data_IF_027876515396
#
_entry.id   IF_027876515396
#
_cell.length_a   1.000
_cell.length_b   1.000
_cell.length_c   1.000
_cell.angle_alpha   90.00
_cell.angle_beta   90.00
_cell.angle_gamma   90.00
#
_symmetry.space_group_name_H-M   'P 1'
#
loop_
_entity.id
_entity.type
_entity.pdbx_description
1 polymer ?
#
# COMPACT_ATOMS: atom_id res chain seq x y z
N UNK A 1 49.23 29.18 -36.55
CA UNK A 1 48.55 27.62 -36.51
C UNK A 1 48.54 27.26 -34.89
N UNK A 2 48.68 27.25 -33.92
CA UNK A 2 48.08 26.99 -32.34
C UNK A 2 46.93 27.79 -32.14
N UNK A 3 46.42 28.62 -32.23
CA UNK A 3 45.30 29.48 -32.12
C UNK A 3 44.23 28.82 -32.83
N UNK A 4 44.20 28.55 -34.30
CA UNK A 4 43.32 28.29 -35.46
C UNK A 4 43.15 26.88 -35.05
N UNK A 5 44.19 26.02 -34.61
CA UNK A 5 43.58 24.47 -34.29
C UNK A 5 42.46 24.58 -32.70
N UNK A 6 42.57 25.56 -32.10
CA UNK A 6 41.79 25.38 -30.65
C UNK A 6 40.57 26.44 -31.31
N UNK A 7 39.99 26.85 -32.12
CA UNK A 7 39.05 27.18 -33.13
C UNK A 7 38.21 26.38 -33.46
N UNK A 8 38.80 25.46 -34.27
CA UNK A 8 38.40 24.63 -34.76
C UNK A 8 37.65 23.51 -34.14
N UNK A 9 38.44 23.11 -32.84
CA UNK A 9 37.85 22.12 -31.94
C UNK A 9 37.27 22.58 -31.16
N UNK A 10 37.03 24.20 -30.66
CA UNK A 10 35.32 24.55 -30.50
C UNK A 10 34.07 23.90 -31.10
N UNK A 11 34.27 24.21 -32.87
CA UNK A 11 33.27 24.65 -34.06
C UNK A 11 32.81 22.93 -33.40
N UNK A 12 33.72 22.16 -33.64
CA UNK A 12 33.13 20.82 -33.96
C UNK A 12 32.69 20.16 -32.89
N UNK A 13 33.32 20.75 -31.32
CA UNK A 13 32.59 20.28 -30.07
C UNK A 13 30.72 21.22 -29.76
N UNK A 14 31.23 22.25 -30.24
CA UNK A 14 29.83 22.58 -30.67
C UNK A 14 28.48 22.23 -31.45
N UNK A 15 29.18 21.70 -32.57
CA UNK A 15 28.57 21.26 -34.00
C UNK A 15 27.90 19.77 -32.90
N UNK A 16 28.17 19.19 -32.04
CA UNK A 16 28.46 18.09 -31.36
C UNK A 16 27.20 18.35 -30.56
N UNK A 17 27.11 19.23 -29.66
CA UNK A 17 26.12 19.92 -28.77
C UNK A 17 24.95 20.15 -29.25
N UNK A 18 25.18 21.47 -30.26
CA UNK A 18 24.06 22.39 -31.03
C UNK A 18 23.85 21.66 -32.19
N UNK A 19 23.03 20.82 -32.24
CA UNK A 19 22.92 20.81 -33.96
C UNK A 19 22.61 21.33 -35.29
N UNK A 20 21.47 22.28 -34.24
CA UNK A 20 20.74 23.22 -35.26
C UNK A 20 21.00 24.39 -35.68
N UNK A 21 22.73 24.62 -34.98
CA UNK A 21 23.53 25.71 -35.18
C UNK A 21 23.75 25.84 -36.38
N UNK A 22 23.45 27.11 -37.13
CA UNK A 22 24.59 27.22 -38.46
C UNK A 22 25.85 27.91 -38.44
N UNK A 23 27.00 27.96 -38.81
CA UNK A 23 28.67 28.30 -38.80
C UNK A 23 28.40 30.15 -38.11
N UNK A 24 27.68 30.74 -38.41
CA UNK A 24 27.48 31.85 -38.03
C UNK A 24 27.33 31.79 -36.05
N UNK A 25 26.27 31.17 -36.29
CA UNK A 25 25.97 31.27 -34.81
C UNK A 25 26.64 30.47 -33.92
N UNK A 26 27.44 29.33 -34.65
CA UNK A 26 28.65 28.12 -33.66
C UNK A 26 29.71 29.49 -33.44
N UNK A 27 30.29 30.23 -34.57
CA UNK A 27 31.47 31.33 -34.38
C UNK A 27 31.05 32.19 -33.15
N UNK A 28 30.06 32.49 -32.70
CA UNK A 28 29.11 33.76 -31.95
C UNK A 28 29.44 32.81 -30.78
N UNK A 29 28.96 31.74 -30.84
CA UNK A 29 28.90 30.90 -29.43
C UNK A 29 30.44 30.23 -28.52
N UNK A 30 31.42 30.26 -30.06
CA UNK A 30 32.59 29.80 -29.44
C UNK A 30 33.58 31.08 -29.30
N UNK A 31 33.30 32.37 -29.32
CA UNK A 31 33.63 33.30 -29.13
C UNK A 31 33.28 33.76 -27.73
N UNK A 32 32.60 33.53 -27.00
CA UNK A 32 32.12 33.94 -25.79
C UNK A 32 32.47 32.92 -25.07
N UNK A 33 32.72 31.45 -25.17
CA UNK A 33 33.19 30.21 -24.57
C UNK A 33 34.60 30.45 -24.44
N UNK A 34 35.40 29.84 -23.19
CA UNK A 34 36.34 29.06 -22.76
C UNK A 34 36.80 28.16 -22.43
N UNK A 35 38.00 27.25 -22.58
CA UNK A 35 38.23 26.06 -22.40
C UNK A 35 38.87 26.12 -20.80
N UNK A 36 38.36 25.68 -19.75
CA UNK A 36 38.97 24.75 -18.47
C UNK A 36 38.83 23.45 -18.30
N UNK A 37 40.16 22.85 -17.82
CA UNK A 37 40.10 21.57 -17.49
C UNK A 37 40.33 21.48 -15.63
N UNK A 38 39.20 20.64 -15.27
CA UNK A 38 39.32 20.01 -14.06
C UNK A 38 40.00 19.04 -13.52
N UNK A 39 40.44 18.80 -12.09
CA UNK A 39 40.48 17.38 -12.19
C UNK A 39 39.60 16.23 -11.53
N UNK A 40 39.74 15.01 -11.58
CA UNK A 40 38.89 14.09 -11.42
C UNK A 40 38.27 14.79 -10.24
N UNK A 41 37.08 14.25 -9.51
CA UNK A 41 35.89 14.42 -8.38
C UNK A 41 36.00 15.87 -8.15
N UNK A 42 36.10 17.08 -9.16
CA UNK A 42 35.66 18.12 -8.74
C UNK A 42 34.08 18.05 -9.25
N UNK A 43 33.68 19.05 -8.34
CA UNK A 43 32.28 19.47 -8.00
C UNK A 43 32.36 20.80 -9.23
N UNK A 44 31.42 20.59 -10.59
CA UNK A 44 31.36 21.50 -11.53
C UNK A 44 30.10 22.44 -10.78
N UNK A 45 28.80 21.42 -10.70
CA UNK A 45 27.87 22.07 -10.51
C UNK A 45 27.21 21.53 -8.88
N UNK A 46 26.62 22.52 -7.85
CA UNK A 46 25.96 21.78 -6.84
C UNK A 46 24.61 22.25 -6.62
N UNK A 47 23.88 20.72 -5.95
CA UNK A 47 22.36 20.68 -6.27
C UNK A 47 22.00 22.04 -5.03
N UNK A 48 20.82 22.35 -5.28
CA UNK A 48 20.44 23.36 -5.04
C UNK A 48 21.15 24.92 -4.52
N UNK A 49 22.25 24.73 -5.37
CA UNK A 49 22.89 26.08 -5.19
C UNK A 49 22.79 27.14 -6.44
N UNK A 50 22.83 28.90 -6.53
CA UNK A 50 22.40 29.09 -7.52
C UNK A 50 24.01 29.40 -7.71
N UNK A 51 24.56 28.88 -9.52
CA UNK A 51 25.42 29.37 -10.19
C UNK A 51 24.99 29.22 -11.45
N UNK A 52 26.10 30.53 -11.87
CA UNK A 52 25.83 31.08 -13.64
C UNK A 52 26.66 30.61 -14.69
N UNK A 53 27.06 29.63 -14.33
CA UNK A 53 28.17 28.72 -15.39
C UNK A 53 27.35 27.40 -16.00
N UNK A 54 27.36 27.35 -17.77
CA UNK A 54 26.57 26.65 -18.67
C UNK A 54 28.10 25.93 -19.03
N UNK A 55 28.30 24.10 -19.16
CA UNK A 55 29.15 23.45 -18.92
C UNK A 55 29.25 22.75 -20.30
N UNK A 56 29.88 22.70 -20.98
CA UNK A 56 29.54 21.50 -22.20
C UNK A 56 30.79 20.80 -22.32
N UNK A 57 30.76 19.51 -22.28
CA UNK A 57 31.44 18.73 -22.03
C UNK A 57 32.67 18.31 -23.35
N UNK A 58 34.00 18.38 -23.22
CA UNK A 58 35.34 18.57 -24.72
C UNK A 58 35.83 17.44 -24.41
N UNK A 59 36.29 16.88 -22.85
CA UNK A 59 36.97 15.83 -22.79
C UNK A 59 36.73 15.23 -21.49
N UNK A 60 37.16 13.66 -21.09
CA UNK A 60 36.62 13.48 -19.42
C UNK A 60 35.21 12.84 -19.73
N UNK A 61 34.51 12.35 -18.38
CA UNK A 61 33.51 12.00 -18.22
C UNK A 61 32.84 12.58 -16.87
N UNK A 62 31.59 12.61 -16.37
CA UNK A 62 30.86 13.51 -15.37
C UNK A 62 30.06 12.26 -15.25
N UNK A 63 29.87 12.53 -13.87
CA UNK A 63 28.06 11.87 -13.26
C UNK A 63 27.57 12.79 -13.08
N UNK A 64 26.04 12.61 -12.71
CA UNK A 64 24.87 13.34 -12.42
C UNK A 64 24.27 13.12 -11.22
N UNK A 65 23.83 13.27 -10.38
CA UNK A 65 23.31 12.98 -9.41
C UNK A 65 22.49 13.83 -8.30
N UNK A 66 21.46 13.03 -7.70
CA UNK A 66 20.95 13.75 -6.97
C UNK A 66 20.09 13.20 -5.73
N UNK A 67 20.43 14.23 -4.67
CA UNK A 67 19.74 14.21 -2.98
C UNK A 67 18.61 13.38 -2.90
N UNK A 68 18.19 12.05 -2.21
CA UNK A 68 16.97 12.15 -2.17
C UNK A 68 15.96 11.85 -0.85
N UNK A 69 17.19 11.89 0.04
CA UNK A 69 16.81 11.78 1.58
C UNK A 69 18.17 12.45 2.48
N UNK A 70 18.33 12.52 3.59
CA UNK A 70 19.39 12.97 4.24
C UNK A 70 20.14 11.57 4.73
N UNK A 71 19.21 10.55 4.71
CA UNK A 71 19.80 9.15 5.02
C UNK A 71 20.50 8.25 3.23
N UNK A 72 20.20 8.61 2.26
CA UNK A 72 19.97 7.62 1.33
C UNK A 72 21.55 8.13 0.61
N UNK A 73 22.24 7.14 -0.15
CA UNK A 73 22.87 7.40 -0.82
C UNK A 73 22.69 8.04 -2.28
N UNK A 74 23.25 9.63 -2.52
CA UNK A 74 23.10 10.33 -3.40
C UNK A 74 22.39 9.44 -4.98
N UNK A 75 21.60 9.75 -5.55
CA UNK A 75 20.71 8.44 -6.62
C UNK A 75 21.87 9.44 -7.57
N UNK A 76 22.11 8.08 -8.61
CA UNK A 76 22.70 8.83 -10.21
C UNK A 76 21.74 8.72 -10.86
N UNK A 77 21.76 10.31 -11.74
CA UNK A 77 20.77 10.26 -12.94
C UNK A 77 21.00 9.96 -13.82
N UNK A 78 22.42 10.00 -14.33
CA UNK A 78 23.40 9.66 -15.52
C UNK A 78 24.74 10.06 -15.71
N UNK A 79 25.47 9.41 -16.13
CA UNK A 79 26.84 9.58 -16.94
C UNK A 79 26.66 10.36 -17.80
N UNK A 80 27.63 11.18 -18.15
CA UNK A 80 27.74 12.45 -19.06
C UNK A 80 29.31 12.47 -19.68
N UNK A 81 29.42 12.67 -21.49
CA UNK A 81 31.09 12.75 -21.90
C UNK A 81 30.72 14.19 -22.51
N UNK A 82 31.74 13.92 -23.68
CA UNK A 82 32.02 14.58 -24.80
C UNK A 82 30.32 14.98 -25.40
N UNK A 83 30.49 16.51 -25.59
CA UNK A 83 29.32 16.80 -26.22
C UNK A 83 28.51 17.13 -25.65
N UNK A 84 27.73 16.68 -24.08
CA UNK A 84 26.96 17.34 -22.93
C UNK A 84 27.13 18.75 -22.64
N UNK A 85 25.65 18.79 -22.72
CA UNK A 85 25.94 20.43 -22.25
C UNK A 85 25.14 20.10 -20.65
N UNK A 86 25.49 20.68 -19.71
CA UNK A 86 25.24 20.62 -18.13
C UNK A 86 24.98 22.00 -17.39
N UNK A 87 24.24 22.45 -16.41
CA UNK A 87 23.96 23.61 -16.29
C UNK A 87 22.94 24.60 -17.07
N UNK A 88 21.98 23.80 -17.74
CA UNK A 88 21.88 24.69 -19.14
C UNK A 88 20.08 25.29 -18.04
N UNK A 89 19.27 24.00 -17.55
CA UNK A 89 18.15 24.24 -16.68
C UNK A 89 18.36 25.27 -15.33
N UNK A 90 19.46 25.18 -15.10
CA UNK A 90 18.98 26.84 -13.75
C UNK A 90 19.32 27.81 -14.42
N UNK A 91 19.93 28.13 -15.42
CA UNK A 91 20.59 29.49 -15.90
C UNK A 91 18.70 29.94 -16.69
N UNK A 92 18.35 28.94 -17.26
CA UNK A 92 17.12 29.14 -18.45
C UNK A 92 15.71 29.20 -17.47
N UNK A 93 15.55 28.95 -16.16
CA UNK A 93 14.72 28.94 -15.14
C UNK A 93 15.19 29.58 -14.21
N UNK A 94 16.01 30.51 -14.13
CA UNK A 94 16.95 31.13 -12.78
C UNK A 94 16.67 30.72 -11.50
N UNK A 95 16.78 29.29 -11.73
CA UNK A 95 16.59 28.41 -10.04
C UNK A 95 17.93 27.93 -9.86
N UNK A 96 17.95 27.45 -8.34
CA UNK A 96 19.13 26.43 -8.11
C UNK A 96 19.17 25.07 -9.01
N UNK A 97 20.46 24.75 -8.95
CA UNK A 97 20.99 23.30 -9.81
C UNK A 97 19.93 22.46 -9.63
N UNK A 98 19.52 21.67 -10.27
CA UNK A 98 18.69 20.88 -9.95
C UNK A 98 19.27 19.20 -9.15
N UNK A 99 20.56 19.01 -9.93
CA UNK A 99 21.51 18.03 -9.38
C UNK A 99 22.69 18.50 -9.23
N UNK A 100 23.58 17.77 -8.72
CA UNK A 100 24.66 17.53 -8.76
C UNK A 100 25.82 17.43 -9.91
N UNK A 101 26.50 18.03 -10.15
CA UNK A 101 27.48 17.58 -11.44
C UNK A 101 29.08 17.52 -10.89
N UNK A 102 29.26 16.24 -11.01
CA UNK A 102 30.85 16.05 -10.23
C UNK A 102 31.88 15.14 -11.83
N UNK A 103 33.35 15.80 -12.13
CA UNK A 103 33.72 14.72 -12.77
C UNK A 103 34.50 13.42 -12.42
N UNK A 104 34.22 12.77 -13.12
CA UNK A 104 34.63 11.04 -12.66
C UNK A 104 36.08 11.00 -13.20
N UNK A 105 36.64 12.08 -14.25
CA UNK A 105 38.28 12.03 -14.56
C UNK A 105 38.30 13.41 -14.69
N UNK A 106 39.54 13.41 -15.28
CA UNK A 106 40.42 14.88 -15.50
C UNK A 106 39.35 15.31 -16.39
N UNK A 107 38.60 16.24 -16.90
CA UNK A 107 37.74 17.36 -17.67
C UNK A 107 38.09 18.17 -18.19
N UNK A 108 37.77 18.14 -19.06
CA UNK A 108 38.36 19.57 -20.46
C UNK A 108 36.76 20.16 -20.71
N UNK A 109 36.13 21.12 -20.17
CA UNK A 109 34.98 21.70 -20.79
C UNK A 109 35.32 23.33 -21.27
N UNK A 110 33.93 23.25 -22.31
CA UNK A 110 33.74 24.57 -22.83
C UNK A 110 33.01 25.25 -21.45
N UNK A 111 33.34 26.72 -20.67
CA UNK A 111 32.33 27.16 -20.05
C UNK A 111 32.00 28.58 -20.75
N UNK A 112 30.37 28.76 -20.17
CA UNK A 112 30.10 30.25 -20.69
C UNK A 112 29.02 30.41 -19.27
N UNK A 113 29.56 31.96 -19.35
CA UNK A 113 28.73 32.71 -18.35
C UNK A 113 27.12 33.22 -18.85
N UNK A 114 26.46 33.31 -17.95
CA UNK A 114 24.96 33.24 -17.99
C UNK A 114 24.80 34.60 -18.70
N UNK A 115 25.48 35.57 -18.58
CA UNK A 115 25.07 36.94 -19.36
C UNK A 115 24.80 36.52 -20.75
N UNK A 116 26.02 35.42 -21.05
CA UNK A 116 26.82 35.76 -22.30
C UNK A 116 25.89 34.65 -23.20
N UNK A 117 25.17 33.57 -21.96
CA UNK A 117 23.85 32.36 -22.35
C UNK A 117 22.78 32.94 -22.50
N UNK A 118 22.40 33.91 -21.86
CA UNK A 118 21.03 34.74 -22.20
C UNK A 118 21.08 35.93 -23.53
N UNK A 119 22.51 36.12 -23.75
CA UNK A 119 22.51 37.34 -25.38
C UNK A 119 22.07 36.52 -26.18
N UNK A 120 22.71 34.91 -26.70
CA UNK A 120 23.08 34.23 -27.34
C UNK A 120 21.59 33.71 -27.84
N UNK A 121 20.90 32.97 -26.05
CA UNK A 121 19.60 32.71 -26.51
C UNK A 121 18.72 33.43 -26.87
N UNK A 122 18.84 34.35 -26.76
CA UNK A 122 17.68 35.64 -27.26
C UNK A 122 17.89 36.16 -28.54
N UNK A 123 19.05 35.86 -29.22
CA UNK A 123 19.09 36.35 -30.86
C UNK A 123 19.10 34.79 -31.20
N UNK A 124 19.38 33.64 -31.17
CA UNK A 124 19.39 32.39 -31.89
C UNK A 124 18.22 31.67 -31.21
N UNK A 125 16.95 31.34 -32.17
CA UNK A 125 15.85 30.59 -31.98
C UNK A 125 16.60 28.90 -32.18
N UNK A 126 17.74 29.14 -32.60
CA UNK A 126 17.48 27.42 -33.13
C UNK A 126 18.30 26.99 -32.38
N UNK A 127 19.03 27.55 -31.26
CA UNK A 127 19.69 27.18 -30.14
C UNK A 127 18.78 26.96 -28.81
N UNK A 128 17.80 27.84 -28.86
CA UNK A 128 16.54 27.38 -28.19
C UNK A 128 15.51 26.18 -28.67
N UNK A 129 15.43 25.78 -29.47
CA UNK A 129 14.64 24.68 -30.20
C UNK A 129 15.88 23.70 -29.60
N UNK A 130 17.23 23.61 -29.96
CA UNK A 130 17.97 22.56 -29.40
C UNK A 130 18.14 22.28 -28.05
N UNK A 131 18.21 23.54 -27.14
CA UNK A 131 17.89 23.19 -25.52
C UNK A 131 17.48 22.23 -25.22
N UNK A 132 15.29 23.29 -26.08
CA UNK A 132 14.01 22.35 -25.54
C UNK A 132 14.27 20.99 -26.42
N UNK A 133 15.04 20.70 -27.23
CA UNK A 133 15.04 18.60 -27.60
C UNK A 133 16.04 18.10 -26.37
N UNK A 134 17.03 18.84 -26.28
CA UNK A 134 17.96 18.05 -25.10
C UNK A 134 17.52 18.18 -24.27
N UNK A 135 16.73 18.85 -23.85
CA UNK A 135 16.02 18.79 -22.41
C UNK A 135 14.65 17.49 -22.21
N UNK A 136 13.85 17.64 -23.33
CA UNK A 136 13.28 16.56 -23.87
C UNK A 136 13.65 15.05 -23.92
N UNK A 137 14.48 15.32 -24.15
CA UNK A 137 15.00 13.89 -24.75
C UNK A 137 15.35 13.46 -23.03
N UNK A 138 15.89 14.08 -22.72
CA UNK A 138 16.31 14.01 -21.11
C UNK A 138 15.16 13.32 -20.04
N UNK A 139 14.11 13.92 -20.20
CA UNK A 139 13.35 13.73 -19.45
C UNK A 139 12.11 13.07 -19.64
N UNK A 140 12.05 12.60 -21.18
CA UNK A 140 11.80 11.20 -21.93
C UNK A 140 12.59 10.07 -21.34
N UNK A 141 13.94 10.20 -21.29
CA UNK A 141 14.88 9.45 -21.25
C UNK A 141 14.69 8.82 -19.49
N UNK A 142 14.51 9.41 -18.18
CA UNK A 142 14.31 9.88 -17.06
C UNK A 142 12.63 9.22 -16.96
N UNK A 143 12.12 9.96 -17.54
CA UNK A 143 10.50 9.01 -17.05
C UNK A 143 10.66 7.49 -17.99
N UNK A 144 11.00 7.05 -18.52
CA UNK A 144 11.04 5.82 -18.87
C UNK A 144 11.68 4.82 -17.99
N UNK A 145 13.38 5.60 -17.64
CA UNK A 145 13.84 4.41 -16.31
C UNK A 145 12.85 4.31 -14.90
N UNK A 146 12.40 5.62 -15.04
CA UNK A 146 11.67 5.69 -13.61
C UNK A 146 10.23 4.74 -13.81
N UNK A 147 9.70 5.07 -14.48
CA UNK A 147 8.47 3.61 -14.92
C UNK A 147 8.82 2.45 -15.14
N UNK A 148 10.28 1.72 -15.74
CA UNK A 148 10.51 0.63 -15.60
C UNK A 148 11.00 0.17 -13.84
N UNK A 149 11.80 1.08 -13.37
CA UNK A 149 12.28 0.58 -11.74
C UNK A 149 10.94 0.36 -11.07
N UNK A 150 9.75 1.32 -11.35
CA UNK A 150 8.61 1.52 -10.55
C UNK A 150 7.84 -0.12 -11.17
N UNK A 151 7.59 -0.39 -12.22
CA UNK A 151 7.12 -1.42 -12.86
C UNK A 151 7.70 -2.97 -12.26
N UNK A 152 9.88 -2.85 -12.39
CA UNK A 152 10.33 -3.99 -11.53
C UNK A 152 9.95 -4.02 -9.81
N UNK A 153 9.75 -3.07 -9.07
CA UNK A 153 9.87 -2.88 -7.64
C UNK A 153 7.95 -3.43 -7.52
N UNK A 154 7.15 -2.88 -8.48
CA UNK A 154 6.20 -3.36 -8.22
C UNK A 154 5.95 -4.95 -8.51
N UNK A 155 6.83 -5.90 -9.41
CA UNK A 155 6.95 -7.26 -9.61
C UNK A 155 7.40 -8.04 -8.77
N UNK A 156 8.53 -7.26 -8.17
CA UNK A 156 9.01 -8.18 -6.86
C UNK A 156 8.05 -7.88 -5.74
N UNK A 157 7.39 -7.03 -5.50
CA UNK A 157 6.46 -6.72 -4.00
C UNK A 157 5.52 -7.59 -4.23
N UNK A 158 4.61 -7.78 -5.86
CA UNK A 158 3.53 -9.13 -5.79
C UNK A 158 4.25 -10.16 -5.33
N UNK A 159 5.04 -10.63 -5.84
CA UNK A 159 6.23 -12.03 -5.78
C UNK A 159 5.71 -12.10 -4.47
N UNK A 160 6.48 -11.46 -3.46
CA UNK A 160 6.72 -11.18 -2.00
C UNK A 160 5.28 -11.67 -1.69
N UNK A 161 4.34 -10.92 -1.88
CA UNK A 161 2.98 -10.91 -1.44
C UNK A 161 2.41 -12.75 -1.80
N UNK A 162 2.18 -12.83 -3.06
CA UNK A 162 1.82 -14.26 -3.26
C UNK A 162 3.07 -15.59 -2.34
N UNK A 163 4.36 -15.06 -1.84
CA UNK A 163 5.06 -15.77 -1.61
C UNK A 163 4.44 -16.20 0.11
N UNK A 164 4.59 -14.75 0.46
CA UNK A 164 3.78 -14.78 1.84
C UNK A 164 2.59 -15.68 1.70
N UNK A 165 1.80 -15.64 1.19
CA UNK A 165 0.41 -16.22 0.92
C UNK A 165 0.29 -17.28 0.97
N UNK A 166 1.37 -18.04 -0.03
CA UNK A 166 1.76 -19.69 -0.39
C UNK A 166 2.46 -20.11 1.02
N UNK A 167 3.05 -19.00 1.90
CA UNK A 167 3.59 -19.77 3.04
C UNK A 167 2.67 -20.18 4.21
N UNK A 168 1.98 -18.98 3.86
CA UNK A 168 0.56 -19.49 5.08
C UNK A 168 -0.08 -20.17 5.06
N UNK A 169 -0.53 -20.50 4.07
CA UNK A 169 -1.53 -21.67 3.25
C UNK A 169 -0.42 -23.19 3.91
N UNK A 170 0.75 -23.26 3.45
CA UNK A 170 0.99 -24.75 3.67
C UNK A 170 1.41 -24.26 5.10
N UNK A 171 1.79 -23.40 5.61
CA UNK A 171 1.71 -23.61 7.73
C UNK A 171 0.63 -23.96 8.04
N UNK A 172 -0.61 -23.36 7.68
CA UNK A 172 -2.07 -23.54 8.09
C UNK A 172 -2.31 -25.20 7.77
N UNK A 173 -2.21 -25.57 7.11
CA UNK A 173 -2.42 -27.37 6.17
C UNK A 173 -1.51 -28.00 7.77
N UNK A 174 -0.56 -27.57 7.39
CA UNK A 174 0.46 -28.99 8.51
C UNK A 174 0.29 -28.62 9.92
N UNK A 175 -0.04 -27.53 10.56
CA UNK A 175 -0.69 -27.04 11.47
C UNK A 175 -2.18 -28.02 11.98
N UNK A 176 -3.08 -27.84 10.91
CA UNK A 176 -4.44 -28.34 11.24
C UNK A 176 -4.21 -29.58 11.60
N UNK A 177 -3.56 -30.51 10.95
CA UNK A 177 -3.20 -32.00 11.17
C UNK A 177 -3.14 -32.72 12.47
N UNK A 178 -1.93 -32.15 13.19
CA UNK A 178 -1.62 -32.55 14.64
C UNK A 178 -2.78 -31.60 15.46
N UNK A 179 -3.37 -30.49 15.22
CA UNK A 179 -4.56 -29.79 16.02
C UNK A 179 -5.43 -30.85 16.00
N UNK A 180 -6.11 -31.59 15.06
CA UNK A 180 -7.02 -32.27 14.73
C UNK A 180 -7.37 -33.56 15.58
N UNK A 181 -5.50 -34.10 15.71
CA UNK A 181 -5.22 -35.39 16.36
C UNK A 181 -5.05 -35.29 17.75
N UNK A 182 -4.58 -33.64 18.78
CA UNK A 182 -4.91 -33.35 19.80
C UNK A 182 -6.28 -32.98 19.95
N UNK A 183 -7.17 -32.80 19.26
CA UNK A 183 -8.57 -32.87 19.71
C UNK A 183 -9.22 -34.19 19.68
N UNK A 184 -9.33 -35.16 18.66
CA UNK A 184 -9.71 -36.27 19.01
C UNK A 184 -8.85 -36.84 20.40
N UNK A 185 -7.48 -36.95 20.67
CA UNK A 185 -6.88 -37.38 22.01
C UNK A 185 -8.06 -36.68 22.85
N UNK A 186 -8.19 -35.54 23.12
CA UNK A 186 -8.86 -34.97 24.50
C UNK A 186 -10.14 -34.88 24.21
N UNK A 187 -11.23 -35.19 22.95
CA UNK A 187 -12.00 -35.89 23.07
C UNK A 187 -12.20 -36.98 24.03
N UNK A 188 -11.05 -37.75 23.56
CA UNK A 188 -11.23 -39.37 23.92
C UNK A 188 -11.20 -39.54 25.64
N UNK A 189 -10.18 -38.68 26.32
CA UNK A 189 -9.56 -38.42 27.67
C UNK A 189 -11.07 -37.88 28.32
N UNK A 190 -12.19 -36.72 27.61
CA UNK A 190 -13.06 -36.29 28.36
C UNK A 190 -14.07 -37.42 28.51
N UNK A 191 -14.10 -38.70 27.76
CA UNK A 191 -15.11 -39.94 28.03
C UNK A 191 -14.50 -40.75 29.10
N UNK A 192 -13.51 -40.51 29.46
CA UNK A 192 -12.78 -41.69 30.56
C UNK A 192 -13.96 -41.09 31.89
N UNK A 193 -14.44 -42.41 32.31
CA UNK A 193 -14.93 -42.04 34.08
C UNK A 193 -14.10 -41.66 35.15
N UNK A 194 -12.87 -41.29 34.92
CA UNK A 194 -12.24 -40.64 35.57
C UNK A 194 -12.22 -39.26 35.17
N UNK A 195 -12.09 -38.54 34.45
CA UNK A 195 -11.86 -37.70 34.11
C UNK A 195 -13.28 -36.80 34.03
N UNK A 196 -14.48 -37.36 34.47
CA UNK A 196 -16.04 -36.92 34.72
C UNK A 196 -16.01 -36.87 36.31
N UNK A 197 -15.06 -37.82 37.08
CA UNK A 197 -15.19 -37.64 38.25
C UNK A 197 -14.70 -37.30 39.17
N UNK A 198 -13.25 -36.67 38.31
CA UNK A 198 -12.06 -36.06 39.43
C UNK A 198 -12.47 -33.74 38.35
N UNK A 199 -12.96 -33.38 39.65
CA UNK A 199 -12.85 -32.03 39.02
C UNK A 199 -11.34 -31.83 38.06
N UNK A 200 -10.51 -31.31 38.93
CA UNK A 200 -9.11 -30.97 38.35
C UNK A 200 -8.87 -31.61 36.93
N UNK A 201 -8.95 -32.47 36.85
CA UNK A 201 -8.56 -33.22 35.84
C UNK A 201 -9.72 -32.74 34.05
N UNK A 202 -11.57 -32.70 34.84
CA UNK A 202 -12.36 -32.40 33.57
C UNK A 202 -11.83 -31.09 33.36
N UNK A 203 -11.11 -30.03 34.30
CA UNK A 203 -10.76 -28.16 34.19
C UNK A 203 -9.33 -28.55 33.22
N UNK A 204 -8.45 -29.56 33.33
CA UNK A 204 -7.50 -29.32 32.30
C UNK A 204 -7.22 -30.09 31.60
N UNK A 205 -8.38 -30.80 31.04
CA UNK A 205 -9.13 -31.24 29.66
C UNK A 205 -9.67 -30.29 29.08
N UNK A 206 -10.98 -29.43 30.03
CA UNK A 206 -11.62 -28.37 29.41
C UNK A 206 -11.03 -26.90 28.55
N UNK A 207 -9.58 -26.88 29.34
CA UNK A 207 -8.43 -26.01 29.17
C UNK A 207 -7.96 -26.43 27.61
N UNK A 208 -7.61 -27.71 27.68
CA UNK A 208 -6.41 -28.02 26.24
C UNK A 208 -7.54 -27.58 25.52
N UNK A 209 -8.41 -28.32 25.30
CA UNK A 209 -10.03 -28.51 24.28
C UNK A 209 -9.86 -27.04 23.86
N UNK A 210 -10.40 -26.04 24.95
CA UNK A 210 -10.26 -24.80 24.35
C UNK A 210 -9.17 -23.98 23.60
N UNK A 211 -7.87 -24.35 24.31
CA UNK A 211 -7.09 -23.74 23.40
C UNK A 211 -6.79 -24.27 22.30
N UNK A 212 -6.50 -25.99 21.77
CA UNK A 212 -6.78 -26.38 20.84
C UNK A 212 -7.83 -25.62 19.95
N UNK A 213 -9.06 -25.94 19.89
CA UNK A 213 -10.45 -24.83 19.28
C UNK A 213 -9.73 -23.60 18.74
N UNK A 214 -8.95 -22.97 19.70
CA UNK A 214 -8.95 -21.87 19.30
C UNK A 214 -7.56 -21.59 18.37
N UNK A 215 -6.88 -22.29 18.39
CA UNK A 215 -5.77 -22.70 17.00
C UNK A 215 -6.38 -22.89 16.01
N UNK A 216 -7.45 -24.05 15.93
CA UNK A 216 -7.77 -24.25 14.75
C UNK A 216 -8.54 -23.13 14.12
N UNK A 217 -9.36 -22.62 14.62
CA UNK A 217 -10.28 -21.44 14.64
C UNK A 217 -8.80 -20.61 13.40
N UNK A 218 -8.04 -19.99 14.41
CA UNK A 218 -7.12 -19.29 13.86
C UNK A 218 -6.03 -19.87 12.30
N UNK A 219 -6.12 -21.18 12.28
CA UNK A 219 -5.34 -22.12 11.34
C UNK A 219 -6.82 -21.53 10.19
N UNK A 220 -8.19 -21.82 10.32
CA UNK A 220 -8.98 -22.45 9.09
C UNK A 220 -9.15 -20.78 8.64
N UNK A 221 -9.16 -19.47 9.42
CA UNK A 221 -9.25 -18.38 9.03
C UNK A 221 -8.02 -17.88 8.40
N UNK A 222 -6.79 -18.46 8.78
CA UNK A 222 -5.71 -18.08 8.00
C UNK A 222 -5.72 -18.71 6.18
N UNK A 223 -6.27 -19.57 6.25
CA UNK A 223 -6.65 -20.48 5.15
C UNK A 223 -7.76 -19.90 3.89
N UNK A 224 -9.05 -18.83 4.65
CA UNK A 224 -10.09 -18.42 4.14
C UNK A 224 -9.47 -17.25 3.49
N UNK A 225 -8.74 -16.79 4.23
CA UNK A 225 -8.18 -15.58 3.92
C UNK A 225 -6.88 -15.38 2.83
N UNK A 226 -6.51 -16.49 2.79
CA UNK A 226 -5.48 -16.84 1.46
C UNK A 226 -6.34 -17.32 0.22
N UNK A 227 -6.93 -18.34 0.58
CA UNK A 227 -8.32 -18.36 -0.90
C UNK A 227 -8.66 -16.84 -1.27
N UNK A 228 -9.47 -16.59 -0.39
CA UNK A 228 -10.23 -15.13 -0.48
C UNK A 228 -9.09 -14.33 -1.35
N UNK A 229 -7.94 -14.36 -0.75
CA UNK A 229 -6.62 -13.15 -1.69
C UNK A 229 -6.22 -13.90 -2.71
N UNK A 230 -6.40 -15.15 -3.52
CA UNK A 230 -6.04 -15.55 -4.27
C UNK A 230 -7.17 -14.92 -5.68
N UNK A 231 -6.95 -14.38 -6.58
CA UNK A 231 -7.42 -14.27 -7.66
C UNK A 231 -8.45 -14.92 -8.34
N UNK A 232 -8.29 -16.46 -7.66
CA UNK A 232 -8.94 -17.51 -8.31
C UNK A 232 -10.39 -17.84 -7.69
N UNK A 233 -10.48 -17.25 -6.77
CA UNK A 233 -11.72 -17.13 -5.93
C UNK A 233 -12.98 -17.01 -6.60
N UNK A 234 -14.05 -17.84 -7.09
CA UNK A 234 -15.09 -18.22 -8.09
C UNK A 234 -16.26 -18.02 -6.68
N UNK A 235 -16.63 -16.89 -6.62
CA UNK A 235 -17.40 -16.80 -5.30
C UNK A 235 -19.25 -17.48 -6.24
N UNK A 236 -19.65 -17.86 -5.02
CA UNK A 236 -21.17 -18.77 -5.32
C UNK A 236 -22.15 -17.75 -5.73
N UNK A 237 -22.94 -17.82 -6.52
CA UNK A 237 -24.25 -16.56 -7.03
C UNK A 237 -25.45 -17.21 -6.82
N UNK A 238 -25.37 -17.43 -5.42
CA UNK A 238 -26.65 -18.32 -4.70
C UNK A 238 -27.90 -17.09 -4.08
N UNK A 239 -29.11 -17.43 -4.58
CA UNK A 239 -29.48 -16.69 -3.64
C UNK A 239 -29.47 -16.74 -1.98
N UNK A 240 -28.69 -15.75 -1.14
CA UNK A 240 -28.59 -15.59 0.58
C UNK A 240 -30.07 -15.53 0.93
N UNK A 241 -30.32 -16.08 2.02
CA UNK A 241 -31.27 -16.05 2.94
C UNK A 241 -30.47 -14.83 4.32
N UNK A 242 -30.45 -13.80 4.11
CA UNK A 242 -29.50 -13.05 5.31
C UNK A 242 -30.46 -12.87 6.40
N UNK A 243 -31.74 -13.08 6.59
CA UNK A 243 -32.72 -12.96 7.92
C UNK A 243 -32.40 -13.68 8.25
N UNK A 244 -31.98 -15.01 8.06
CA UNK A 244 -32.22 -16.75 8.06
C UNK A 244 -30.54 -16.63 9.16
N UNK A 245 -29.57 -16.36 8.25
CA UNK A 245 -28.71 -16.21 8.29
C UNK A 245 -28.19 -15.62 10.05
N UNK A 246 -28.32 -13.99 10.01
CA UNK A 246 -28.74 -12.74 10.80
C UNK A 246 -29.22 -13.57 12.16
N UNK A 247 -30.31 -14.30 11.86
CA UNK A 247 -31.16 -14.29 13.61
C UNK A 247 -30.29 -16.09 13.49
N UNK A 248 -29.69 -16.99 12.89
CA UNK A 248 -29.17 -18.37 13.35
C UNK A 248 -28.06 -17.50 14.05
N UNK A 249 -27.17 -16.83 13.42
CA UNK A 249 -25.78 -16.03 13.73
C UNK A 249 -26.53 -15.15 15.50
N UNK A 250 -27.65 -14.44 15.59
CA UNK A 250 -28.28 -13.86 17.19
C UNK A 250 -28.11 -15.31 17.75
N UNK A 251 -29.29 -16.22 17.96
CA UNK A 251 -29.09 -17.18 18.60
C UNK A 251 -27.95 -18.23 18.61
N UNK A 252 -26.49 -18.33 17.72
CA UNK A 252 -25.42 -19.01 18.63
C UNK A 252 -24.86 -17.64 19.28
N UNK A 253 -24.85 -16.89 19.34
CA UNK A 253 -24.28 -15.85 19.94
C UNK A 253 -24.83 -15.44 21.46
N UNK A 254 -26.40 -16.20 22.12
CA UNK A 254 -27.00 -15.81 22.36
C UNK A 254 -26.50 -16.19 24.11
N UNK A 255 -25.83 -17.46 24.36
CA UNK A 255 -25.21 -17.73 25.66
C UNK A 255 -23.83 -16.94 26.01
N UNK A 256 -23.43 -16.25 25.11
CA UNK A 256 -22.33 -15.40 25.23
C UNK A 256 -22.66 -14.16 25.38
N UNK A 257 -23.72 -13.51 25.10
CA UNK A 257 -24.06 -12.13 25.01
C UNK A 257 -24.76 -12.39 26.72
N UNK A 258 -25.73 -13.38 27.02
CA UNK A 258 -26.59 -13.25 28.06
C UNK A 258 -25.25 -13.25 28.85
N UNK A 259 -24.12 -14.30 29.50
CA UNK A 259 -23.16 -13.54 30.32
C UNK A 259 -22.57 -12.37 30.20
N UNK A 260 -22.67 -11.56 29.51
CA UNK A 260 -22.79 -10.47 29.65
C UNK A 260 -23.44 -9.23 29.59
N UNK A 261 -24.55 -9.77 29.52
CA UNK A 261 -25.71 -8.61 30.18
C UNK A 261 -25.97 -8.05 28.51
N UNK A 262 -25.47 -8.81 27.55
CA UNK A 262 -25.70 -7.76 26.38
C UNK A 262 -26.93 -8.30 25.26
N UNK A 263 -27.41 -6.79 24.76
CA UNK A 263 -28.74 -7.26 23.57
C UNK A 263 -28.16 -6.86 22.27
N UNK A 264 -28.90 -7.82 21.61
CA UNK A 264 -28.77 -7.56 19.99
C UNK A 264 -30.06 -7.31 20.05
N UNK A 265 -30.48 -5.94 18.59
CA UNK A 265 -31.63 -5.48 18.47
C UNK A 265 -31.27 -5.61 16.77
N UNK A 266 -32.04 -5.96 16.04
CA UNK A 266 -32.45 -6.29 14.49
C UNK A 266 -33.45 -5.41 13.95
N UNK A 267 -33.06 -5.03 12.68
CA UNK A 267 -33.81 -4.11 12.20
C UNK A 267 -33.65 -4.21 10.48
N UNK A 268 -35.15 -4.93 10.40
CA UNK A 268 -34.72 -5.06 8.39
C UNK A 268 -35.41 -3.70 7.81
N UNK A 269 -35.30 -2.84 7.18
CA UNK A 269 -36.11 -1.85 6.08
C UNK A 269 -36.96 -2.68 5.58
N UNK A 270 -38.17 -2.13 5.09
CA UNK A 270 -39.56 -2.01 4.75
C UNK A 270 -38.21 -2.42 2.62
N UNK A 271 -38.83 -2.99 1.56
CA UNK A 271 -37.69 -3.37 0.94
C UNK A 271 -36.55 -3.73 0.64
N UNK A 272 -35.84 -4.46 1.90
CA UNK A 272 -34.62 -4.88 2.06
C UNK A 272 -34.31 -5.71 0.73
N UNK A 273 -33.92 -5.82 -0.18
CA UNK A 273 -33.62 -6.35 -1.27
C UNK A 273 -33.04 -7.87 -1.35
N UNK A 274 -33.28 -8.76 -2.27
CA UNK A 274 -32.75 -10.16 -1.96
C UNK A 274 -31.41 -10.00 -2.74
N UNK A 275 -30.35 -10.69 -1.99
CA UNK A 275 -28.70 -10.60 -2.80
C UNK A 275 -28.51 -12.03 -3.14
N UNK A 276 -27.73 -11.96 -4.06
CA UNK A 276 -26.94 -13.31 -4.65
C UNK A 276 -25.53 -13.64 -4.07
N UNK A 277 -25.09 -14.16 -3.40
CA UNK A 277 -23.83 -14.24 -3.53
C UNK A 277 -23.23 -15.63 -2.24
N UNK A 278 -22.58 -15.98 -1.97
CA UNK A 278 -21.87 -17.26 -1.46
C UNK A 278 -22.43 -17.12 -0.08
N UNK A 279 -23.69 -17.86 0.24
CA UNK A 279 -23.83 -17.71 1.79
C UNK A 279 -22.83 -18.39 2.74
N UNK A 280 -22.26 -19.05 2.73
CA UNK A 280 -21.22 -19.13 3.88
C UNK A 280 -20.17 -18.51 4.34
N UNK A 281 -19.66 -17.58 3.26
CA UNK A 281 -18.45 -16.46 2.94
C UNK A 281 -18.99 -15.28 3.72
N UNK A 282 -20.39 -15.01 3.44
CA UNK A 282 -21.22 -13.97 4.13
C UNK A 282 -21.15 -13.92 5.72
N UNK A 283 -21.81 -15.50 5.81
CA UNK A 283 -22.41 -15.62 7.02
C UNK A 283 -20.83 -15.84 7.97
N UNK A 284 -19.84 -15.93 7.30
CA UNK A 284 -18.71 -15.68 8.03
C UNK A 284 -18.15 -14.26 8.53
N UNK A 285 -18.68 -13.10 7.19
CA UNK A 285 -18.18 -12.25 7.45
C UNK A 285 -19.32 -11.39 8.70
N UNK A 286 -20.29 -11.58 8.35
CA UNK A 286 -21.09 -10.90 9.74
C UNK A 286 -20.88 -11.90 10.53
N UNK A 287 -20.45 -12.91 11.36
CA UNK A 287 -20.30 -13.36 12.21
C UNK A 287 -19.05 -12.60 12.72
N UNK A 288 -18.10 -12.46 12.25
CA UNK A 288 -16.66 -11.68 12.80
C UNK A 288 -17.42 -10.27 13.05
N UNK A 289 -17.99 -9.17 12.17
CA UNK A 289 -18.64 -7.92 12.84
C UNK A 289 -19.25 -8.32 13.91
N UNK A 290 -20.33 -9.17 14.39
CA UNK A 290 -20.95 -9.20 15.43
C UNK A 290 -20.17 -9.46 16.74
N UNK A 291 -19.02 -10.53 16.34
CA UNK A 291 -18.09 -10.96 17.42
C UNK A 291 -17.55 -9.80 17.69
N UNK A 292 -16.83 -8.92 16.77
CA UNK A 292 -15.95 -7.49 17.30
C UNK A 292 -16.91 -7.07 18.08
N UNK A 293 -18.40 -6.41 17.19
CA UNK A 293 -19.20 -5.98 18.34
C UNK A 293 -19.51 -6.43 19.80
N UNK A 294 -19.56 -7.44 20.04
CA UNK A 294 -19.48 -8.09 21.33
C UNK A 294 -18.60 -7.59 22.11
N UNK A 295 -17.39 -7.91 21.14
CA UNK A 295 -16.09 -7.86 21.97
C UNK A 295 -15.79 -5.80 22.67
N UNK A 296 -15.86 -5.05 22.24
CA UNK A 296 -15.78 -4.26 22.28
C UNK A 296 -16.72 -3.48 22.96
N UNK A 297 -17.77 -4.18 23.08
CA UNK A 297 -18.89 -2.91 23.83
C UNK A 297 -18.66 -3.37 25.66
N UNK A 298 -19.05 -3.25 26.26
CA UNK A 298 -19.02 -3.12 27.60
C UNK A 298 -20.43 -4.21 28.28
N UNK A 299 -19.92 -4.57 29.43
CA UNK A 299 -21.21 -5.32 29.94
C UNK A 299 -22.55 -4.38 30.28
N UNK A 300 -24.05 -5.64 29.44
CA UNK A 300 -25.28 -3.96 29.81
C UNK A 300 -25.50 -3.99 28.56
N UNK A 301 -24.02 -3.24 27.16
CA UNK A 301 -24.36 -3.02 26.35
C UNK A 301 -25.48 -3.38 25.45
N UNK A 302 -25.82 -2.18 23.99
CA UNK A 302 -26.43 -3.18 23.10
C UNK A 302 -26.04 -2.95 21.69
N UNK A 303 -26.38 -3.75 20.60
CA UNK A 303 -25.71 -4.20 19.51
C UNK A 303 -27.23 -3.97 18.62
N UNK A 304 -26.88 -3.24 17.94
CA UNK A 304 -28.02 -2.69 16.63
C UNK A 304 -27.39 -3.20 15.43
N UNK A 305 -28.04 -4.44 14.61
CA UNK A 305 -28.00 -4.79 13.62
C UNK A 305 -28.96 -4.22 12.83
N UNK A 306 -28.99 -3.41 11.54
CA UNK A 306 -29.59 -2.87 10.47
C UNK A 306 -29.27 -2.86 8.92
N UNK A 307 -30.50 -3.16 7.95
CA UNK A 307 -30.55 -3.57 6.74
C UNK A 307 -31.11 -2.70 6.56
N UNK A 308 -30.70 -2.03 4.97
CA UNK A 308 -31.13 -1.64 4.11
C UNK A 308 -31.14 -1.27 2.53
N UNK A 309 -31.55 -1.29 1.55
CA UNK A 309 -31.39 -0.57 0.16
C UNK A 309 -30.57 0.48 0.07
N UNK A 310 -29.57 0.17 -0.77
CA UNK A 310 -28.30 1.17 -0.51
C UNK A 310 -28.25 1.14 -2.55
N UNK A 311 -26.78 2.33 -2.50
CA UNK A 311 -26.59 1.93 -3.95
C UNK A 311 -25.39 1.86 -3.70
N UNK A 312 -24.20 1.21 -4.68
CA UNK A 312 -23.17 1.40 -5.20
C UNK A 312 -22.25 2.77 -5.49
N UNK A 313 -21.41 3.79 -5.53
CA UNK A 313 -20.43 4.22 -6.12
C UNK A 313 -21.00 4.45 -8.15
N UNK A 314 -21.23 3.24 -8.20
CA UNK A 314 -21.85 3.18 -10.26
C UNK A 314 -23.51 3.52 -10.26
N UNK A 315 -23.83 3.89 -9.30
CA UNK A 315 -25.29 3.90 -8.58
C UNK A 315 -26.18 2.81 -9.19
N UNK A 316 -25.08 1.51 -9.13
CA UNK A 316 -25.91 -0.08 -9.14
C UNK A 316 -26.62 -0.17 -7.87
N UNK A 317 -27.56 -1.06 -7.74
CA UNK A 317 -28.63 -1.76 -6.64
C UNK A 317 -27.56 -2.19 -5.81
N UNK A 318 -27.90 -1.82 -4.60
CA UNK A 318 -27.03 -2.97 -3.27
C UNK A 318 -27.88 -2.69 -1.95
N UNK A 319 -27.51 -3.77 -1.04
CA UNK A 319 -27.74 -3.76 0.37
C UNK A 319 -26.65 -3.40 0.87
N UNK A 320 -26.82 -2.11 2.04
CA UNK A 320 -25.99 -2.16 3.15
C UNK A 320 -26.69 -3.28 4.35
N UNK A 321 -25.57 -3.52 4.91
CA UNK A 321 -25.56 -3.88 6.56
C UNK A 321 -24.52 -3.31 7.27
N UNK A 322 -25.45 -2.72 8.31
CA UNK A 322 -24.52 -2.10 9.69
C UNK A 322 -24.70 -2.98 10.87
N UNK A 323 -23.84 -2.84 11.62
CA UNK A 323 -23.46 -3.42 12.89
C UNK A 323 -22.89 -2.32 13.71
N UNK A 324 -24.13 -1.66 14.79
CA UNK A 324 -23.53 -1.46 15.21
C UNK A 324 -23.05 -1.38 17.08
N UNK A 325 -22.63 -0.85 17.22
CA UNK A 325 -21.68 -1.40 18.66
C UNK A 325 -21.94 0.35 20.01
N UNK A 326 -21.87 -0.42 20.86
CA UNK A 326 -21.95 0.84 22.15
C UNK A 326 -20.49 0.64 22.74
N UNK A 327 -19.58 0.30 21.88
CA UNK A 327 -18.00 0.34 22.61
C UNK A 327 -16.99 1.02 22.37
N UNK A 328 -15.90 1.02 22.57
CA UNK A 328 -14.91 1.54 22.95
C UNK A 328 -14.94 2.85 21.81
N UNK A 329 -14.90 2.78 21.00
CA UNK A 329 -14.76 3.33 19.35
C UNK A 329 -13.38 2.98 18.80
N UNK A 330 -12.78 3.82 17.76
CA UNK A 330 -11.46 3.48 16.71
C UNK A 330 -11.15 5.11 16.32
N UNK A 331 -9.94 5.61 16.40
CA UNK A 331 -9.43 6.91 16.31
C UNK A 331 -9.59 6.83 14.71
N UNK A 332 -9.76 7.93 14.36
CA UNK A 332 -9.53 8.08 12.33
C UNK A 332 -8.37 7.97 12.15
N UNK A 333 -7.33 7.47 12.54
CA UNK A 333 -6.15 6.93 12.12
C UNK A 333 -6.22 5.38 11.85
N UNK A 334 -6.60 4.83 12.42
CA UNK A 334 -6.29 3.18 12.67
C UNK A 334 -8.01 2.61 11.83
N UNK A 335 -9.12 3.53 11.69
CA UNK A 335 -10.00 3.11 11.05
C UNK A 335 -10.28 2.35 9.67
N UNK A 336 -8.96 2.85 8.84
CA UNK A 336 -8.78 2.19 7.02
C UNK A 336 -7.86 0.91 7.79
N UNK A 337 -7.20 1.21 8.99
CA UNK A 337 -5.82 0.13 9.43
C UNK A 337 -6.31 -1.37 9.49
N UNK A 338 -7.38 -1.33 10.86
CA UNK A 338 -8.32 -2.13 11.32
C UNK A 338 -8.86 -3.51 10.06
N UNK A 339 -8.52 -3.17 8.70
CA UNK A 339 -9.08 -3.94 7.91
C UNK A 339 -7.42 -4.65 7.53
N UNK A 340 -6.77 -4.42 7.66
CA UNK A 340 -5.46 -5.15 7.20
C UNK A 340 -4.94 -5.87 8.37
N UNK A 341 -4.35 -7.42 7.50
CA UNK A 341 -4.15 -8.81 8.14
C UNK A 341 -3.29 -8.07 9.43
N UNK A 342 -3.50 -9.40 10.18
CA UNK A 342 -2.41 -8.85 11.38
C UNK A 342 -2.37 -7.46 12.22
N UNK A 343 -3.18 -6.60 11.97
CA UNK A 343 -3.38 -5.49 12.48
C UNK A 343 -4.41 -5.18 13.82
N UNK A 344 -3.94 -4.46 14.59
CA UNK A 344 -4.28 -4.42 16.03
C UNK A 344 -4.23 -3.35 16.67
N UNK A 345 -4.71 -2.07 17.00
CA UNK A 345 -5.00 -1.33 17.68
C UNK A 345 -4.12 -1.63 19.38
N UNK A 346 -3.38 -0.61 19.32
CA UNK A 346 -2.54 -0.93 20.80
C UNK A 346 -1.51 -1.88 21.07
N UNK A 347 -0.73 -1.86 22.17
CA UNK A 347 0.47 -3.19 22.21
C UNK A 347 -0.40 -4.63 22.81
N UNK A 348 -0.35 -5.59 21.57
CA UNK A 348 -0.41 -7.03 21.96
C UNK A 348 -0.71 -7.57 22.77
N UNK A 349 -0.06 -7.56 23.79
CA UNK A 349 0.41 -7.72 25.59
C UNK A 349 -0.77 -7.24 25.98
N UNK A 350 -1.51 -6.72 25.96
CA UNK A 350 -2.57 -6.21 26.52
C UNK A 350 -3.68 -6.86 26.51
N UNK A 351 -3.81 -7.26 25.33
CA UNK A 351 -5.13 -8.12 25.20
C UNK A 351 -5.58 -9.45 26.21
N UNK A 352 -6.76 -9.42 26.67
CA UNK A 352 -6.85 -11.15 27.67
C UNK A 352 -7.11 -12.50 26.21
N UNK A 353 -6.89 -13.11 26.92
CA UNK A 353 -7.02 -14.46 25.98
C UNK A 353 -8.59 -14.65 25.33
N UNK A 354 -9.87 -14.20 26.14
CA UNK A 354 -10.85 -14.03 25.82
C UNK A 354 -11.49 -14.03 24.65
N UNK A 355 -11.97 -14.81 23.63
CA UNK A 355 -12.33 -14.60 22.26
C UNK A 355 -13.63 -13.16 22.65
N UNK A 356 -14.74 -13.39 23.48
CA UNK A 356 -15.31 -12.55 23.63
C UNK A 356 -15.78 -11.66 24.83
N UNK A 357 -14.59 -11.85 26.02
CA UNK A 357 -14.16 -11.15 26.97
C UNK A 357 -14.38 -10.02 26.30
N UNK A 358 -14.53 -8.65 27.12
CA UNK A 358 -14.19 -7.40 27.16
C UNK A 358 -12.79 -7.04 26.79
N UNK A 359 -12.54 -6.70 25.51
CA UNK A 359 -11.02 -6.36 24.85
C UNK A 359 -10.32 -7.42 24.54
N UNK A 360 -11.01 -8.77 24.30
CA UNK A 360 -10.11 -9.80 24.32
C UNK A 360 -9.46 -9.74 23.27
N UNK A 361 -8.56 -10.54 23.04
CA UNK A 361 -7.28 -10.90 22.14
C UNK A 361 -8.03 -11.41 21.15
N UNK A 362 -7.19 -11.29 20.02
CA UNK A 362 -7.53 -11.85 18.35
C UNK A 362 -6.22 -11.71 17.68
N UNK A 363 -6.13 -12.42 16.55
CA UNK A 363 -4.99 -12.59 15.64
C UNK A 363 -5.33 -11.33 14.79
N UNK A 364 -6.03 -10.56 14.70
CA UNK A 364 -6.24 -9.64 13.94
C UNK A 364 -6.77 -10.08 12.09
N UNK A 365 -6.90 -11.34 12.22
CA UNK A 365 -7.76 -11.27 11.41
C UNK A 365 -9.28 -11.05 10.79
N UNK A 366 -9.91 -11.24 11.81
CA UNK A 366 -11.11 -11.42 11.31
C UNK A 366 -11.71 -10.44 10.37
N UNK A 367 -11.55 -8.75 10.34
CA UNK A 367 -11.85 -7.80 10.10
C UNK A 367 -11.18 -7.60 8.41
N UNK A 368 -9.92 -8.07 8.51
CA UNK A 368 -9.40 -8.85 6.98
C UNK A 368 -10.44 -9.38 5.84
N UNK A 369 -10.94 -10.80 6.71
CA UNK A 369 -12.13 -11.43 6.00
C UNK A 369 -13.08 -10.83 5.86
N UNK A 370 -13.67 -10.26 6.43
CA UNK A 370 -14.76 -9.24 6.10
C UNK A 370 -14.26 -8.38 5.20
N UNK A 371 -13.44 -7.70 5.13
CA UNK A 371 -13.06 -6.79 3.53
C UNK A 371 -12.66 -7.81 2.14
N UNK A 372 -12.00 -8.59 2.32
CA UNK A 372 -11.94 -10.47 1.51
C UNK A 372 -13.28 -10.45 0.90
N UNK A 373 -14.00 -10.81 1.93
CA UNK A 373 -15.57 -11.40 1.59
C UNK A 373 -16.20 -10.05 0.83
N UNK A 374 -16.09 -9.20 1.16
CA UNK A 374 -17.03 -8.09 0.44
C UNK A 374 -16.28 -7.25 -0.81
N UNK A 375 -15.02 -7.83 -1.01
CA UNK A 375 -14.69 -7.19 -2.06
C UNK A 375 -14.68 -8.87 -3.32
N UNK A 376 -14.29 -9.65 -2.89
CA UNK A 376 -14.59 -11.14 -3.41
C UNK A 376 -16.49 -10.99 -3.82
N UNK A 377 -17.04 -10.45 -3.26
CA UNK A 377 -18.53 -9.90 -3.94
C UNK A 377 -18.73 -8.76 -4.89
N UNK A 378 -17.67 -7.98 -4.92
CA UNK A 378 -18.24 -6.45 -5.72
C UNK A 378 -18.41 -5.46 -4.62
N UNK A 379 -18.29 -6.28 -3.67
CA UNK A 379 -18.92 -4.69 -2.52
C UNK A 379 -17.70 -4.29 -1.28
N UNK A 380 -18.21 -3.15 -0.62
CA UNK A 380 -16.95 -3.16 0.12
C UNK A 380 -17.68 -2.62 2.10
N UNK A 381 -16.37 -2.52 2.64
CA UNK A 381 -16.70 -2.21 3.76
C UNK A 381 -15.81 -1.03 4.84
N UNK A 382 -16.16 -0.97 5.10
CA UNK A 382 -16.16 0.56 6.22
C UNK A 382 -16.08 0.71 7.57
N UNK A 383 -16.24 1.78 8.32
CA UNK A 383 -16.47 2.07 9.56
C UNK A 383 -16.57 3.30 9.88
N UNK A 384 -17.33 3.56 10.57
CA UNK A 384 -17.71 5.23 11.53
C UNK A 384 -17.70 5.19 12.95
N UNK A 385 -16.52 5.79 13.34
CA UNK A 385 -16.68 5.99 14.97
C UNK A 385 -16.05 7.64 15.41
N UNK A 386 -16.59 7.94 16.22
CA UNK A 386 -16.38 9.43 17.26
C UNK A 386 -14.91 9.35 17.19
N UNK A 387 -14.09 8.37 17.33
CA UNK A 387 -12.77 8.62 18.22
C UNK A 387 -13.03 7.40 19.12
N UNK A 388 -11.48 6.82 20.06
CA UNK A 388 -11.63 5.71 20.81
C UNK A 388 -11.80 6.66 22.29
N UNK A 389 -12.75 6.16 23.09
CA UNK A 389 -13.66 6.56 24.55
C UNK A 389 -13.68 5.67 25.04
N UNK A 390 -12.84 5.36 26.18
CA UNK A 390 -13.28 4.02 27.11
C UNK A 390 -14.33 4.53 28.41
N UNK A 391 -14.77 5.94 28.68
CA UNK A 391 -15.29 6.37 29.57
C UNK A 391 -16.66 6.65 28.92
N UNK A 392 -16.69 7.10 27.79
CA UNK A 392 -18.55 7.60 27.41
C UNK A 392 -18.94 6.51 26.19
N UNK A 393 -17.95 5.78 25.58
CA UNK A 393 -18.14 4.75 25.07
C UNK A 393 -18.45 4.82 23.30
N UNK A 394 -17.97 5.83 22.60
CA UNK A 394 -18.74 6.46 21.96
C UNK A 394 -18.82 5.16 20.78
N UNK A 395 -18.65 4.20 20.96
CA UNK A 395 -19.11 3.54 19.67
C UNK A 395 -18.83 3.49 18.62
N UNK A 396 -18.97 2.50 17.33
CA UNK A 396 -18.61 1.87 16.19
C UNK A 396 -20.06 1.54 15.46
N UNK A 397 -19.55 2.03 13.94
CA UNK A 397 -20.48 1.23 13.10
C UNK A 397 -19.85 0.69 12.05
N UNK A 398 -20.06 -0.31 11.65
CA UNK A 398 -19.31 -1.25 10.94
C UNK A 398 -20.42 -1.22 9.93
N UNK A 399 -20.07 -1.18 8.35
CA UNK A 399 -20.95 -0.98 6.85
C UNK A 399 -20.41 -2.51 6.10
N UNK A 400 -21.32 -3.00 6.00
CA UNK A 400 -20.84 -3.93 4.94
C UNK A 400 -21.65 -3.74 3.64
N UNK A 401 -21.05 -3.60 2.45
CA UNK A 401 -22.02 -2.87 1.67
C UNK A 401 -22.24 -3.90 0.12
N UNK A 402 -22.81 -4.80 -0.46
CA UNK A 402 -23.06 -5.54 -1.56
C UNK A 402 -24.07 -5.48 -2.95
N UNK A 403 -23.48 -5.49 -3.54
CA UNK A 403 -24.25 -6.04 -5.05
C UNK A 403 -25.16 -6.71 -4.76
N UNK A 404 -26.31 -6.55 -5.71
CA UNK A 404 -27.64 -7.15 -5.61
C UNK A 404 -27.12 -8.99 -6.20
N UNK A 405 -26.21 -8.83 -7.28
CA UNK A 405 -25.77 -10.23 -7.23
C UNK A 405 -24.19 -9.84 -8.18
N UNK A 406 -23.20 -10.44 -7.37
CA UNK A 406 -21.59 -10.19 -7.51
C UNK A 406 -21.32 -10.27 -8.69
N UNK A 407 -20.09 -9.74 -9.17
CA UNK A 407 -19.58 -9.38 -10.40
C UNK A 407 -19.76 -10.65 -10.94
N UNK A 408 -19.65 -10.84 -12.35
CA UNK A 408 -19.60 -12.35 -13.15
C UNK A 408 -18.01 -12.46 -13.37
N UNK A 409 -17.39 -13.28 -13.05
CA UNK A 409 -16.20 -13.65 -13.09
C UNK A 409 -15.47 -13.32 -14.34
N UNK A 410 -15.04 -12.03 -14.71
CA UNK A 410 -13.95 -12.18 -16.03
C UNK A 410 -13.30 -13.44 -16.41
N UNK A 411 -13.57 -13.90 -17.75
CA UNK A 411 -12.87 -14.78 -18.42
C UNK A 411 -11.49 -15.23 -18.45
#
# INVERSE_FOLDING_TARGET
MMNETRTDDKLYLLRLAFKGLDDRELEEVASVTEFRTYPANYVLCHEGAYEDVLYIIAEGEIVITQKMTEEEEDRVLRVGGRGDVVGEMGLIQSAPRAATVRTTTECTVLEMEKEDFETILSRSPRMAIDLIRITLDRLRANDQRMIKDLQKTNKVLRQLDRNKLEFIMIAAHELRTPLTVLNGYVNVMRSFPETQTNTALADVTDGILKGTNRMHKVVNMMLDLTRIGSESLKVASEPVPLKRIINDLVLDLEQTTAERNIHFSVTYAEGTPEIKGDPPLIQKALYQLMVNAIKYTPDGGKILITTRPSVMEDNSPSLEIAVRDRGIGIDAEHQDLIFEKFYQVGAVALHSSGKTTFKGGGPGLGLALVRGVARAHGGKVWVESAGHDEVNFTGSTFYLMLPLSPPNPTP
#
